data_IF_124193662903
#
_entry.id   IF_124193662903
#
_cell.length_a   1.000
_cell.length_b   1.000
_cell.length_c   1.000
_cell.angle_alpha   90.00
_cell.angle_beta   90.00
_cell.angle_gamma   90.00
#
_symmetry.space_group_name_H-M   'P 1'
#
loop_
_entity.id
_entity.type
_entity.pdbx_description
1 polymer ?
#
# COMPACT_ATOMS: atom_id res chain seq x y z
N UNK A 1 -16.29 32.10 2.92
CA UNK A 1 -15.93 31.09 4.34
C UNK A 1 -16.10 31.95 5.50
N UNK A 2 -14.68 32.43 5.66
CA UNK A 2 -14.74 32.87 7.29
C UNK A 2 -15.99 33.27 7.73
N UNK A 3 -16.91 34.80 7.19
CA UNK A 3 -18.00 34.96 7.68
C UNK A 3 -19.43 34.29 8.00
N UNK A 4 -19.15 33.45 6.61
CA UNK A 4 -20.17 32.27 6.73
C UNK A 4 -20.16 31.40 7.97
N UNK A 5 -19.07 31.06 9.05
CA UNK A 5 -18.99 30.56 9.70
C UNK A 5 -20.05 30.84 10.90
N UNK A 6 -19.72 32.37 11.10
CA UNK A 6 -21.06 32.98 12.19
C UNK A 6 -22.51 32.72 11.90
N UNK A 7 -22.23 33.37 10.50
CA UNK A 7 -23.46 33.27 10.39
C UNK A 7 -24.53 32.19 9.95
N UNK A 8 -23.71 31.00 9.73
CA UNK A 8 -24.77 29.74 10.10
C UNK A 8 -24.74 29.50 10.97
N UNK A 9 -23.99 29.63 12.06
CA UNK A 9 -24.09 29.34 13.70
C UNK A 9 -25.09 30.02 14.52
N UNK A 10 -25.49 31.17 13.96
CA UNK A 10 -26.22 32.31 14.37
C UNK A 10 -27.74 31.91 13.85
N UNK A 11 -28.19 31.57 12.22
CA UNK A 11 -28.97 31.05 12.00
C UNK A 11 -29.73 29.92 12.42
N UNK A 12 -28.79 29.03 12.58
CA UNK A 12 -29.27 27.37 13.39
C UNK A 12 -29.63 27.39 14.64
N UNK A 13 -28.94 28.23 15.39
CA UNK A 13 -29.45 28.54 16.56
C UNK A 13 -30.76 29.32 16.82
N UNK A 14 -30.68 30.16 15.69
CA UNK A 14 -32.20 31.21 15.89
C UNK A 14 -33.52 30.08 15.34
N UNK A 15 -33.39 29.43 14.27
CA UNK A 15 -34.25 28.20 13.86
C UNK A 15 -34.19 27.37 14.63
N UNK A 16 -33.51 26.38 14.54
CA UNK A 16 -33.26 25.25 15.70
C UNK A 16 -33.78 25.03 16.68
N UNK A 17 -32.45 26.16 17.36
CA UNK A 17 -32.27 26.10 18.64
C UNK A 17 -31.03 25.24 18.82
N UNK A 18 -30.35 26.17 19.74
CA UNK A 18 -29.01 25.06 19.96
C UNK A 18 -28.81 23.92 20.72
N UNK A 19 -29.99 23.84 21.45
CA UNK A 19 -30.69 22.34 22.53
C UNK A 19 -30.42 21.00 20.87
N UNK A 20 -30.81 21.70 19.80
CA UNK A 20 -31.59 20.81 18.94
C UNK A 20 -30.87 19.82 17.80
N UNK A 21 -29.48 20.22 17.83
CA UNK A 21 -28.70 20.22 16.96
C UNK A 21 -27.31 19.90 17.44
N UNK A 22 -26.19 18.64 16.97
CA UNK A 22 -24.90 18.41 17.25
C UNK A 22 -24.13 18.84 16.68
N UNK A 23 -24.15 19.23 15.19
CA UNK A 23 -23.04 19.72 14.47
C UNK A 23 -24.29 20.38 13.01
N UNK A 24 -23.41 21.23 12.48
CA UNK A 24 -24.24 21.62 11.79
C UNK A 24 -23.04 22.34 10.64
N UNK A 25 -23.17 22.55 9.28
CA UNK A 25 -22.64 22.65 8.20
C UNK A 25 -23.62 23.10 6.98
N UNK A 26 -22.96 24.34 6.64
CA UNK A 26 -23.63 24.89 5.27
C UNK A 26 -23.05 25.02 3.94
N UNK A 27 -23.92 24.33 2.61
CA UNK A 27 -23.31 24.54 1.78
C UNK A 27 -23.30 25.65 0.99
N UNK A 28 -22.51 25.80 0.03
CA UNK A 28 -22.68 27.06 -0.80
C UNK A 28 -22.61 27.06 -2.60
N UNK A 29 -22.54 27.63 -3.38
CA UNK A 29 -22.20 27.45 -4.58
C UNK A 29 -20.83 28.50 -4.44
N UNK A 30 -19.93 29.07 -3.53
CA UNK A 30 -18.77 29.71 -3.27
C UNK A 30 -17.33 28.90 -3.73
N UNK A 31 -16.51 28.99 -3.67
CA UNK A 31 -15.21 27.86 -3.76
C UNK A 31 -14.38 27.33 -2.34
N UNK A 32 -14.20 26.07 -2.12
CA UNK A 32 -13.51 25.93 -1.32
C UNK A 32 -14.26 25.67 0.31
N UNK A 33 -13.67 25.33 1.23
CA UNK A 33 -14.22 25.02 2.54
C UNK A 33 -13.42 25.68 3.70
N UNK A 34 -14.33 25.76 4.95
CA UNK A 34 -13.71 25.67 5.83
C UNK A 34 -14.64 25.45 7.28
N UNK A 35 -13.59 25.00 8.32
CA UNK A 35 -14.75 24.65 9.50
C UNK A 35 -13.41 25.05 10.87
N UNK A 36 -14.39 24.99 12.05
CA UNK A 36 -13.99 25.36 13.16
C UNK A 36 -13.37 23.88 13.67
N UNK A 37 -12.22 23.85 14.34
CA UNK A 37 -11.50 22.48 14.69
C UNK A 37 -12.50 21.78 16.13
N UNK A 38 -12.92 20.80 16.08
CA UNK A 38 -13.41 20.40 17.09
C UNK A 38 -14.34 20.78 17.85
N UNK A 39 -15.56 21.20 17.15
CA UNK A 39 -16.67 21.75 17.69
C UNK A 39 -18.11 21.19 17.86
N UNK A 40 -18.09 19.74 17.43
CA UNK A 40 -19.66 18.86 17.38
C UNK A 40 -19.93 18.99 19.12
N UNK A 41 -20.76 19.22 19.30
CA UNK A 41 -21.29 19.68 21.04
C UNK A 41 -21.34 20.38 21.55
N UNK A 42 -20.29 21.35 20.63
CA UNK A 42 -20.00 23.13 21.36
C UNK A 42 -20.79 24.10 21.36
N UNK A 43 -21.84 24.26 22.09
CA UNK A 43 -22.71 25.21 22.35
C UNK A 43 -22.50 26.33 21.65
N UNK A 44 -21.00 27.10 21.69
CA UNK A 44 -20.47 28.23 21.63
C UNK A 44 -20.13 28.15 19.98
N UNK A 45 -19.88 27.00 19.87
CA UNK A 45 -18.80 26.62 18.43
C UNK A 45 -19.61 25.88 17.15
N UNK A 46 -20.40 24.72 17.93
CA UNK A 46 -21.36 23.92 16.70
C UNK A 46 -21.62 24.91 15.32
N UNK A 47 -21.92 24.37 14.76
CA UNK A 47 -22.18 24.85 13.21
C UNK A 47 -21.13 25.32 12.55
N UNK A 48 -19.99 25.74 13.22
CA UNK A 48 -18.92 26.61 12.49
C UNK A 48 -18.19 25.38 10.85
N UNK A 49 -19.30 25.36 10.04
CA UNK A 49 -18.56 24.70 9.45
C UNK A 49 -19.14 24.91 7.53
N UNK A 50 -18.57 25.48 6.51
CA UNK A 50 -18.90 25.81 5.38
C UNK A 50 -18.12 24.80 4.53
N UNK A 51 -18.63 24.36 3.11
CA UNK A 51 -18.27 23.64 1.92
C UNK A 51 -18.61 24.56 1.22
N UNK A 52 -18.09 24.73 0.17
CA UNK A 52 -18.53 25.64 -1.07
C UNK A 52 -17.75 25.02 -2.81
N UNK A 53 -18.65 24.37 -3.53
CA UNK A 53 -17.60 24.89 -5.28
C UNK A 53 -18.81 25.08 -6.11
N UNK A 54 -18.38 25.74 -7.25
CA UNK A 54 -19.29 26.59 -8.41
C UNK A 54 -20.22 25.26 -8.88
N UNK A 55 -19.73 24.02 -8.51
CA UNK A 55 -20.65 22.70 -9.44
C UNK A 55 -20.99 22.03 -8.21
N UNK A 56 -21.66 22.21 -7.01
CA UNK A 56 -21.61 21.18 -5.93
C UNK A 56 -21.82 19.75 -5.86
N UNK A 57 -21.18 19.19 -6.85
CA UNK A 57 -21.74 17.80 -7.33
C UNK A 57 -20.68 16.79 -7.32
N UNK A 58 -20.50 15.43 -7.34
CA UNK A 58 -19.72 14.00 -7.66
C UNK A 58 -18.37 14.51 -6.62
N UNK A 59 -17.76 13.36 -6.20
CA UNK A 59 -16.73 13.03 -5.50
C UNK A 59 -15.65 14.38 -5.06
N UNK A 60 -15.65 14.93 -5.83
CA UNK A 60 -14.41 16.22 -5.44
C UNK A 60 -15.15 17.15 -4.99
N UNK A 61 -16.55 17.27 -4.71
CA UNK A 61 -17.11 17.58 -3.34
C UNK A 61 -17.48 17.10 -2.49
N UNK A 62 -18.34 16.10 -2.43
CA UNK A 62 -18.56 15.40 -1.37
C UNK A 62 -17.53 15.04 -0.53
N UNK A 63 -16.01 14.57 -0.90
CA UNK A 63 -14.81 13.61 -0.34
C UNK A 63 -13.93 14.70 0.02
N UNK A 64 -13.62 15.48 -1.07
CA UNK A 64 -12.55 16.79 -1.30
C UNK A 64 -12.56 17.67 -0.42
N UNK A 65 -14.31 18.22 -0.34
CA UNK A 65 -14.49 19.23 0.95
C UNK A 65 -15.50 19.30 2.02
N UNK A 66 -16.68 18.18 1.49
CA UNK A 66 -17.23 18.07 2.62
C UNK A 66 -17.05 17.31 3.57
N UNK A 67 -16.37 16.11 3.43
CA UNK A 67 -15.90 15.35 4.45
C UNK A 67 -14.66 15.56 4.72
N UNK A 68 -13.99 16.45 4.53
CA UNK A 68 -12.64 17.09 4.94
C UNK A 68 -12.94 18.10 5.77
N UNK A 69 -14.00 18.95 5.45
CA UNK A 69 -14.48 20.01 6.53
C UNK A 69 -14.95 19.83 7.64
N UNK A 70 -16.01 18.52 7.25
CA UNK A 70 -16.59 17.55 8.55
C UNK A 70 -15.20 17.06 9.61
N UNK A 71 -14.80 16.63 8.58
CA UNK A 71 -13.36 16.47 9.31
C UNK A 71 -12.75 17.19 10.59
N UNK A 72 -12.60 18.48 10.21
CA UNK A 72 -12.15 19.61 10.97
C UNK A 72 -13.35 19.32 12.02
N UNK A 73 -14.52 19.91 11.97
CA UNK A 73 -15.35 19.36 13.06
C UNK A 73 -15.17 18.90 13.96
N UNK A 74 -15.21 17.42 13.78
CA UNK A 74 -15.02 16.65 14.32
C UNK A 74 -13.45 16.60 15.14
N UNK A 75 -12.54 17.09 14.77
CA UNK A 75 -10.63 17.07 15.45
C UNK A 75 -10.14 17.35 14.35
N UNK A 76 -10.36 16.55 13.56
CA UNK A 76 -8.84 15.72 12.98
C UNK A 76 -8.17 17.15 11.82
N UNK A 77 -6.79 17.09 12.17
CA UNK A 77 -5.79 18.23 11.51
C UNK A 77 -5.22 18.00 9.85
N UNK A 78 -4.96 18.50 9.18
CA UNK A 78 -4.16 17.95 8.02
C UNK A 78 -3.32 16.93 8.24
N UNK A 79 -3.13 16.65 7.11
CA UNK A 79 -2.43 15.00 7.25
C UNK A 79 -1.11 14.63 5.80
N UNK A 80 -1.12 16.72 5.14
CA UNK A 80 -0.11 16.43 4.24
C UNK A 80 1.33 16.87 4.88
N UNK A 81 2.06 16.68 4.07
CA UNK A 81 3.18 17.04 4.61
C UNK A 81 4.29 17.98 3.04
N UNK A 82 3.24 18.22 2.59
CA UNK A 82 3.74 19.08 0.99
C UNK A 82 4.21 20.60 1.89
N UNK A 83 4.77 21.20 0.99
CA UNK A 83 5.37 22.56 0.87
C UNK A 83 4.74 23.67 -0.32
N UNK A 84 4.12 23.55 -1.37
CA UNK A 84 3.89 23.99 -2.50
C UNK A 84 2.58 24.10 -2.72
N UNK A 85 2.19 25.14 -3.94
CA UNK A 85 0.92 25.57 -3.92
C UNK A 85 -0.19 25.73 -2.56
N UNK A 86 -1.32 24.94 -2.41
CA UNK A 86 -2.31 25.30 -1.57
C UNK A 86 -1.86 24.30 0.25
N UNK A 87 -0.50 23.68 -0.25
CA UNK A 87 0.36 22.86 1.09
C UNK A 87 1.34 24.21 1.59
N UNK A 88 1.57 25.17 0.74
CA UNK A 88 2.23 26.48 1.37
C UNK A 88 1.00 27.58 2.57
N UNK A 89 2.11 28.10 2.67
CA UNK A 89 1.06 29.15 3.54
C UNK A 89 0.44 29.06 5.34
N UNK A 90 1.30 27.65 5.76
CA UNK A 90 0.86 27.53 7.18
C UNK A 90 -0.42 26.84 7.57
N UNK A 91 -0.57 25.98 6.47
CA UNK A 91 -1.97 25.41 6.35
C UNK A 91 -1.62 23.72 6.93
N UNK A 92 -0.64 23.37 6.65
CA UNK A 92 0.78 22.33 7.58
C UNK A 92 0.54 21.53 8.99
N UNK A 93 0.36 21.39 9.43
CA UNK A 93 -0.53 21.14 10.95
C UNK A 93 1.13 19.95 11.06
N UNK A 94 2.32 20.03 11.35
CA UNK A 94 3.30 19.18 11.59
C UNK A 94 3.40 17.79 12.69
N UNK A 95 2.50 18.65 13.45
CA UNK A 95 2.07 17.30 13.86
C UNK A 95 1.40 15.73 13.73
N UNK A 96 0.99 16.47 12.78
CA UNK A 96 -0.16 15.37 11.95
C UNK A 96 0.20 15.09 10.51
N UNK A 97 1.41 15.49 9.94
CA UNK A 97 1.34 15.53 8.26
C UNK A 97 2.07 14.19 8.01
N UNK A 98 1.79 13.32 8.05
CA UNK A 98 2.31 11.86 7.99
C UNK A 98 2.03 11.16 6.30
N UNK A 99 1.44 12.45 5.39
CA UNK A 99 1.51 11.67 4.20
C UNK A 99 2.20 12.35 3.36
N UNK A 100 3.01 12.00 2.50
CA UNK A 100 4.15 13.05 1.42
C UNK A 100 3.16 13.72 0.72
N UNK A 101 4.53 15.02 0.09
CA UNK A 101 3.77 15.81 -0.34
C UNK A 101 2.04 16.31 -0.08
N UNK A 102 1.08 16.22 -1.38
CA UNK A 102 -0.22 16.56 -1.11
C UNK A 102 -1.01 15.44 0.10
N UNK A 103 -0.58 14.68 0.25
CA UNK A 103 -1.04 13.47 0.73
C UNK A 103 -2.12 12.80 -0.39
N UNK A 104 -3.14 12.29 0.26
CA UNK A 104 -3.97 10.83 -0.63
C UNK A 104 -5.77 10.71 0.00
N UNK A 105 -5.15 11.19 1.59
CA UNK A 105 -6.54 10.64 2.16
C UNK A 105 -7.63 12.19 2.00
N UNK A 106 -8.45 12.04 2.59
CA UNK A 106 -9.35 12.62 3.13
C UNK A 106 -9.05 14.07 3.97
N UNK A 107 -8.47 14.09 4.69
CA UNK A 107 -7.89 15.27 5.36
C UNK A 107 -6.34 15.81 4.71
N UNK A 108 -5.81 15.14 3.44
CA UNK A 108 -5.10 16.10 2.70
C UNK A 108 -5.29 16.73 1.77
N UNK A 109 -4.40 17.53 1.47
CA UNK A 109 -4.21 18.12 0.02
C UNK A 109 -4.45 17.73 -1.56
N UNK A 110 -4.66 16.72 -1.84
CA UNK A 110 -5.02 16.11 -2.85
C UNK A 110 -5.64 16.64 -3.88
N UNK A 111 -4.41 16.98 -5.00
CA UNK A 111 -4.13 17.83 -6.10
C UNK A 111 -4.32 18.94 -6.45
N UNK A 112 -3.65 19.33 -5.25
CA UNK A 112 -4.02 21.10 -4.91
C UNK A 112 -2.39 21.49 -4.38
N UNK A 113 -1.41 21.03 -4.48
CA UNK A 113 -0.11 20.99 -3.79
C UNK A 113 1.11 21.67 -5.19
N UNK A 114 0.80 21.04 -6.64
CA UNK A 114 1.41 21.51 -7.17
C UNK A 114 2.06 20.41 -8.09
N UNK A 115 3.41 20.90 -7.82
CA UNK A 115 4.47 19.94 -7.96
C UNK A 115 5.00 18.74 -7.37
N UNK A 116 3.96 18.87 -6.04
CA UNK A 116 3.74 17.69 -5.01
C UNK A 116 2.83 16.87 -5.07
N UNK A 117 1.76 17.08 -5.76
CA UNK A 117 0.12 16.61 -5.92
C UNK A 117 1.21 14.97 -6.14
N UNK A 118 0.22 14.10 -5.65
CA UNK A 118 -0.12 12.36 -5.51
C UNK A 118 -1.02 12.29 -6.15
N UNK A 119 -1.98 12.54 -6.15
CA UNK A 119 -3.50 12.56 -7.04
C UNK A 119 -4.03 13.68 -6.97
N UNK A 120 -4.92 13.89 -8.12
CA UNK A 120 -5.75 14.53 -8.61
C UNK A 120 -7.12 14.96 -7.70
N UNK A 121 -7.63 14.03 -6.26
CA UNK A 121 -8.34 14.18 -5.47
C UNK A 121 -8.07 13.19 -4.46
N UNK A 122 -9.24 12.93 -3.12
CA UNK A 122 -8.71 12.53 -2.49
C UNK A 122 -9.20 10.70 -2.19
N UNK A 123 -8.63 10.19 -2.08
CA UNK A 123 -9.29 8.89 -1.51
C UNK A 123 -10.43 9.22 -0.07
N UNK A 124 -11.64 7.88 -0.22
CA UNK A 124 -12.35 8.09 0.50
C UNK A 124 -12.23 7.55 1.36
N UNK A 125 -11.14 7.64 2.10
CA UNK A 125 -10.68 7.31 3.79
C UNK A 125 -10.19 8.25 4.48
N UNK A 126 -10.06 7.83 5.89
CA UNK A 126 -9.22 8.79 6.71
C UNK A 126 -8.35 7.96 6.82
N UNK A 127 -7.18 9.02 6.98
CA UNK A 127 -5.59 8.57 7.25
C UNK A 127 -5.67 7.79 8.84
N UNK A 128 -4.89 7.28 9.26
CA UNK A 128 -4.67 6.62 10.63
C UNK A 128 -5.11 7.92 11.80
N UNK A 129 -4.25 8.48 11.46
CA UNK A 129 -4.15 9.92 12.43
C UNK A 129 -5.07 10.66 12.35
N UNK A 130 -6.17 10.63 11.39
CA UNK A 130 -7.27 11.09 11.26
C UNK A 130 -8.44 10.91 12.20
N UNK A 131 -8.36 9.42 11.91
CA UNK A 131 -9.22 8.18 12.87
C UNK A 131 -9.01 8.73 14.18
N UNK A 132 -7.45 8.37 14.75
CA UNK A 132 -7.40 8.49 16.50
C UNK A 132 -7.73 10.26 17.04
N UNK A 133 -7.33 10.66 16.24
CA UNK A 133 -8.55 12.38 16.20
C UNK A 133 -9.70 12.48 16.59
N UNK A 134 -10.49 11.85 15.68
CA UNK A 134 -11.82 11.82 15.50
C UNK A 134 -12.16 10.67 16.47
N UNK A 135 -11.50 9.49 17.24
CA UNK A 135 -11.82 8.20 18.05
C UNK A 135 -12.09 9.02 19.33
N UNK A 136 -10.92 9.65 19.10
CA UNK A 136 -10.42 10.33 20.59
C UNK A 136 -11.03 11.49 21.20
N UNK A 137 -11.88 12.79 19.95
CA UNK A 137 -12.60 13.65 20.58
C UNK A 137 -13.52 13.19 20.42
N UNK A 138 -14.64 12.06 19.91
CA UNK A 138 -15.91 11.93 20.03
C UNK A 138 -16.16 10.90 20.87
N UNK A 139 -15.26 9.88 21.18
CA UNK A 139 -15.31 8.81 22.31
C UNK A 139 -14.69 9.43 24.09
N UNK A 140 -14.20 10.06 23.97
CA UNK A 140 -13.75 10.73 25.28
C UNK A 140 -13.42 12.52 25.57
N UNK A 141 -13.45 13.10 24.41
CA UNK A 141 -13.22 14.55 23.98
C UNK A 141 -14.92 15.02 24.32
N UNK A 142 -14.58 16.60 23.53
CA UNK A 142 -15.80 17.50 23.38
C UNK A 142 -17.01 16.88 22.86
N UNK A 143 -16.80 16.36 21.88
CA UNK A 143 -17.34 15.79 20.64
C UNK A 143 -17.90 14.63 21.32
N UNK A 144 -18.30 14.56 22.62
CA UNK A 144 -19.01 13.05 23.05
C UNK A 144 -20.06 13.43 24.48
N UNK A 145 -20.31 14.83 24.00
CA UNK A 145 -20.77 15.65 25.52
C UNK A 145 -22.57 15.76 25.11
N UNK A 146 -22.69 15.47 23.76
CA UNK A 146 -24.22 15.64 22.97
C UNK A 146 -24.66 14.01 22.64
N UNK A 147 -23.86 13.12 22.35
CA UNK A 147 -24.21 12.02 22.05
C UNK A 147 -25.43 11.03 22.41
N UNK A 148 -26.02 10.11 21.75
CA UNK A 148 -27.34 9.22 21.64
C UNK A 148 -26.15 8.00 21.78
N UNK A 149 -26.05 7.47 22.57
CA UNK A 149 -25.65 5.90 22.67
C UNK A 149 -26.36 5.31 21.88
N UNK A 150 -26.11 4.08 20.57
CA UNK A 150 -27.12 2.88 20.19
C UNK A 150 -25.99 1.97 19.61
N UNK A 151 -26.27 0.70 20.44
CA UNK A 151 -25.92 -0.34 19.90
C UNK A 151 -25.57 -0.87 18.56
N UNK A 152 -24.57 -1.20 17.79
CA UNK A 152 -24.03 -1.32 16.71
C UNK A 152 -24.47 -3.00 16.65
N UNK A 153 -23.88 -3.88 17.81
CA UNK A 153 -23.88 -5.46 17.47
C UNK A 153 -23.12 -5.71 17.00
N UNK A 154 -21.94 -5.18 17.03
CA UNK A 154 -20.59 -5.23 16.66
C UNK A 154 -19.68 -5.18 18.27
N UNK A 155 -19.82 -6.78 18.31
CA UNK A 155 -19.45 -6.97 19.74
C UNK A 155 -17.75 -7.44 19.61
N UNK A 156 -16.62 -7.65 19.20
CA UNK A 156 -15.49 -7.56 18.88
C UNK A 156 -14.39 -6.63 18.35
N UNK A 157 -13.59 -5.57 18.73
CA UNK A 157 -13.15 -5.30 18.00
C UNK A 157 -11.94 -5.91 17.41
N UNK A 158 -11.72 -5.93 16.21
CA UNK A 158 -10.41 -6.46 15.85
C UNK A 158 -8.71 -6.57 16.54
N UNK A 159 -8.68 -7.65 16.72
CA UNK A 159 -7.42 -8.14 16.86
C UNK A 159 -6.18 -8.03 15.64
N UNK A 160 -4.88 -6.82 15.54
CA UNK A 160 -4.10 -6.66 15.10
C UNK A 160 -2.45 -7.20 15.25
N UNK A 161 -1.94 -7.52 14.11
CA UNK A 161 -0.32 -8.13 14.48
C UNK A 161 0.44 -7.09 12.93
N UNK A 162 0.83 -6.56 13.11
CA UNK A 162 2.18 -5.80 12.56
C UNK A 162 3.09 -6.90 11.78
N UNK A 163 3.07 -7.95 12.49
CA UNK A 163 4.51 -8.67 12.56
C UNK A 163 5.46 -7.70 13.03
N UNK A 164 7.38 -8.64 12.95
CA UNK A 164 8.28 -8.20 13.44
C UNK A 164 8.99 -7.07 12.84
N UNK A 165 10.17 -6.61 13.43
CA UNK A 165 10.77 -5.47 13.38
C UNK A 165 11.79 -5.86 12.59
N UNK A 166 12.05 -5.03 11.06
CA UNK A 166 13.23 -5.88 10.30
C UNK A 166 14.53 -4.79 10.07
N UNK A 167 15.58 -5.23 9.77
CA UNK A 167 16.43 -4.50 9.20
C UNK A 167 17.01 -4.71 7.74
N UNK A 168 16.45 -3.83 7.01
CA UNK A 168 16.88 -4.09 5.27
C UNK A 168 18.05 -2.80 4.43
N UNK A 169 18.71 -3.38 3.49
CA UNK A 169 19.57 -2.59 2.91
C UNK A 169 18.73 -1.18 2.31
N UNK A 170 19.74 -0.35 1.88
CA UNK A 170 19.12 0.90 1.16
C UNK A 170 18.94 0.32 0.02
N UNK A 171 18.01 1.67 -0.36
CA UNK A 171 17.70 1.34 -2.17
C UNK A 171 17.05 0.10 -2.57
N UNK A 172 16.01 -0.64 -1.72
CA UNK A 172 15.79 -2.13 -1.82
C UNK A 172 14.39 -2.21 -1.51
N UNK A 173 14.05 -2.88 -2.35
CA UNK A 173 12.22 -2.96 -2.52
C UNK A 173 11.85 -3.93 -0.63
N UNK A 174 10.48 -4.28 -0.57
CA UNK A 174 10.84 -4.64 0.70
C UNK A 174 8.91 -4.19 0.41
N UNK A 175 8.29 -5.69 0.86
CA UNK A 175 7.00 -6.11 1.73
C UNK A 175 6.67 -6.64 2.86
N UNK A 176 5.86 -5.30 3.47
CA UNK A 176 5.35 -6.08 4.90
C UNK A 176 3.77 -6.57 4.90
N UNK A 177 3.75 -7.84 5.85
CA UNK A 177 2.70 -8.71 5.72
C UNK A 177 2.05 -8.70 7.14
N UNK A 178 1.13 -7.88 7.98
CA UNK A 178 0.80 -8.86 9.09
C UNK A 178 -0.49 -9.71 8.69
N UNK A 179 -1.13 -9.51 10.14
CA UNK A 179 -2.26 -10.42 10.43
C UNK A 179 -3.60 -9.60 11.16
N UNK A 180 -4.87 -9.98 11.68
CA UNK A 180 -5.46 -9.49 12.19
C UNK A 180 -6.62 -10.85 12.42
N UNK A 181 -7.63 -10.78 13.42
CA UNK A 181 -8.65 -11.94 14.04
C UNK A 181 -9.50 -10.92 14.41
N UNK A 182 -10.49 -10.97 13.70
CA UNK A 182 -12.05 -10.84 14.43
C UNK A 182 -12.90 -11.82 14.94
N UNK A 183 -13.62 -11.81 16.19
CA UNK A 183 -14.13 -12.65 17.05
C UNK A 183 -15.75 -13.03 16.69
N UNK A 184 -16.14 -11.81 15.91
CA UNK A 184 -17.76 -11.72 15.63
C UNK A 184 -17.80 -12.25 13.72
N UNK A 185 -16.49 -12.68 13.32
CA UNK A 185 -16.31 -13.27 12.03
C UNK A 185 -16.93 -12.51 10.81
N UNK A 186 -16.63 -10.98 11.12
CA UNK A 186 -16.68 -10.37 9.85
C UNK A 186 -15.72 -9.83 8.62
N UNK A 187 -15.83 -9.44 7.56
CA UNK A 187 -14.59 -9.88 6.85
C UNK A 187 -14.05 -8.23 7.19
N UNK A 188 -12.16 -8.74 7.42
CA UNK A 188 -11.49 -7.98 7.38
C UNK A 188 -11.20 -7.55 6.34
N UNK A 189 -10.73 -5.78 6.38
CA UNK A 189 -9.75 -5.13 5.01
C UNK A 189 -8.76 -4.20 6.08
N UNK A 190 -8.08 -4.44 5.22
CA UNK A 190 -5.63 -3.81 5.41
C UNK A 190 -5.47 -2.73 5.35
N UNK A 191 -4.82 -1.91 6.15
CA UNK A 191 -4.56 -0.71 5.33
C UNK A 191 -2.80 -0.30 6.14
N UNK A 192 -1.92 -0.70 5.59
CA UNK A 192 -0.34 0.04 5.66
C UNK A 192 -0.55 1.14 5.14
N UNK A 193 0.04 1.78 6.36
CA UNK A 193 0.59 3.69 6.38
C UNK A 193 1.85 4.00 6.77
N UNK A 194 2.79 4.53 6.58
CA UNK A 194 3.79 5.21 6.82
C UNK A 194 3.44 6.16 8.09
N UNK A 195 4.30 5.77 9.49
CA UNK A 195 4.30 6.57 10.73
C UNK A 195 5.30 7.24 10.75
N UNK A 196 5.88 8.16 10.35
CA UNK A 196 6.66 9.00 10.24
C UNK A 196 6.11 10.74 9.94
N UNK A 197 6.97 11.07 11.11
CA UNK A 197 6.77 12.81 11.00
C UNK A 197 8.38 13.11 10.71
N UNK A 198 8.44 14.16 9.93
CA UNK A 198 9.10 15.18 9.48
C UNK A 198 9.40 16.54 8.68
N UNK A 199 10.56 17.09 7.73
CA UNK A 199 10.43 18.04 7.22
C UNK A 199 9.81 18.04 6.14
N UNK A 200 9.11 19.13 6.02
CA UNK A 200 8.14 19.58 4.67
C UNK A 200 8.77 19.27 3.68
N UNK A 201 8.09 18.98 2.38
CA UNK A 201 8.45 19.60 1.15
C UNK A 201 8.88 17.88 -0.01
N UNK A 202 9.18 18.30 -1.15
CA UNK A 202 9.01 16.24 -1.96
C UNK A 202 10.89 16.14 -1.85
N UNK A 203 11.94 16.56 -0.88
CA UNK A 203 12.77 15.96 -0.59
C UNK A 203 13.04 15.24 0.29
N UNK A 204 13.83 14.06 0.52
CA UNK A 204 13.51 13.02 0.88
C UNK A 204 15.17 13.21 1.89
N UNK A 205 14.53 13.69 3.25
CA UNK A 205 15.48 14.25 4.28
C UNK A 205 14.74 14.05 5.68
N UNK A 206 15.75 13.59 6.67
CA UNK A 206 15.54 13.29 7.59
C UNK A 206 14.38 12.24 7.83
N UNK A 207 13.40 12.01 8.63
CA UNK A 207 12.39 11.03 8.66
C UNK A 207 11.43 11.46 8.41
N UNK A 208 11.39 12.44 6.68
CA UNK A 208 10.26 12.89 6.18
C UNK A 208 9.45 11.59 6.00
N UNK A 209 8.22 11.82 5.51
CA UNK A 209 7.25 10.58 5.27
C UNK A 209 7.47 10.45 3.54
N UNK A 210 7.63 9.32 3.11
CA UNK A 210 8.37 8.45 1.80
C UNK A 210 7.24 7.53 0.98
N UNK A 211 6.47 7.16 2.17
CA UNK A 211 4.62 6.48 1.53
C UNK A 211 3.79 7.20 1.38
N UNK A 212 3.15 6.87 0.57
CA UNK A 212 1.71 7.70 0.90
C UNK A 212 0.78 6.54 1.09
N UNK A 213 -0.52 6.75 1.84
CA UNK A 213 -1.96 5.78 1.80
C UNK A 213 -2.25 5.50 0.56
N UNK A 214 -2.71 4.45 1.17
CA UNK A 214 -3.74 3.59 -0.41
C UNK A 214 -5.19 3.06 0.67
N UNK A 215 -6.23 2.95 -0.17
CA UNK A 215 -7.44 2.71 0.18
C UNK A 215 -7.12 0.94 0.90
N UNK A 216 -8.20 0.98 2.35
CA UNK A 216 -8.13 -0.65 2.51
C UNK A 216 -8.49 -1.83 1.53
N UNK A 217 -7.58 -2.76 1.64
CA UNK A 217 -7.53 -3.86 0.98
C UNK A 217 -8.12 -5.41 1.88
N UNK A 218 -8.53 -6.24 0.58
CA UNK A 218 -8.57 -7.51 1.91
C UNK A 218 -7.24 -7.98 1.98
N UNK A 219 -6.00 -7.39 1.24
CA UNK A 219 -5.11 -8.18 1.23
C UNK A 219 -4.00 -7.55 2.41
N UNK A 220 -3.55 -8.37 3.16
CA UNK A 220 -2.45 -8.04 4.37
C UNK A 220 -1.70 -7.73 4.14
N UNK A 221 -0.64 -7.30 2.76
CA UNK A 221 0.12 -7.52 2.17
C UNK A 221 0.40 -6.45 1.46
N UNK A 222 1.38 -5.27 1.87
CA UNK A 222 1.42 -4.35 1.00
C UNK A 222 3.55 -4.19 0.62
N UNK A 223 3.42 -4.11 -1.06
CA UNK A 223 4.50 -4.00 -1.16
C UNK A 223 5.05 -2.33 -1.08
N UNK A 224 6.43 -2.21 -1.35
CA UNK A 224 7.33 -0.81 -1.18
C UNK A 224 8.13 -0.32 -1.78
N UNK A 225 8.22 -0.05 -3.37
CA UNK A 225 7.23 0.69 -3.30
C UNK A 225 5.70 -0.50 -4.56
N UNK A 226 4.77 0.25 -4.71
CA UNK A 226 4.03 -0.26 -5.04
C UNK A 226 4.20 -1.37 -6.44
N UNK A 227 4.27 -2.56 -6.82
CA UNK A 227 4.05 -3.55 -7.29
C UNK A 227 4.30 -2.70 -8.80
N UNK A 228 3.70 -2.25 -9.08
CA UNK A 228 3.10 -1.87 -10.43
C UNK A 228 4.91 -0.32 -10.91
N UNK A 229 5.13 0.35 -9.77
CA UNK A 229 6.22 1.02 -9.77
C UNK A 229 7.52 0.39 -9.84
N UNK A 230 7.40 -0.83 -9.30
CA UNK A 230 8.53 -1.91 -9.62
C UNK A 230 8.78 -2.71 -10.95
N UNK A 231 7.37 -3.06 -11.37
CA UNK A 231 7.39 -3.49 -12.87
C UNK A 231 7.62 -2.28 -14.07
N UNK A 232 7.18 -1.10 -13.64
CA UNK A 232 7.34 -0.38 -14.81
C UNK A 232 8.90 0.28 -14.63
N UNK A 233 9.46 0.48 -13.90
CA UNK A 233 10.41 0.65 -13.24
C UNK A 233 10.80 2.73 -12.70
N UNK A 234 9.30 3.16 -12.68
CA UNK A 234 8.98 4.37 -12.75
C UNK A 234 9.30 4.36 -11.21
N UNK A 235 9.76 6.02 -10.96
CA UNK A 235 10.00 6.43 -9.59
C UNK A 235 8.21 7.09 -9.79
N UNK A 236 7.65 6.90 -8.78
CA UNK A 236 6.00 7.93 -8.40
C UNK A 236 6.61 8.82 -6.84
N UNK A 237 6.16 9.86 -7.38
CA UNK A 237 6.34 10.66 -5.55
C UNK A 237 5.40 10.03 -4.84
N UNK A 238 5.93 10.04 -3.49
CA UNK A 238 5.17 9.32 -1.93
C UNK A 238 5.46 7.92 -2.02
N UNK A 239 6.47 7.39 -3.36
CA UNK A 239 6.80 6.14 -3.15
C UNK A 239 7.89 5.79 -3.70
N UNK A 240 9.03 6.14 -2.44
CA UNK A 240 10.07 6.31 -2.60
C UNK A 240 11.32 5.61 -2.03
N UNK A 241 11.71 4.91 -2.19
CA UNK A 241 13.20 4.11 -1.16
C UNK A 241 14.04 4.88 -0.42
N UNK A 242 14.78 4.47 0.27
CA UNK A 242 15.69 5.26 1.30
C UNK A 242 16.75 4.50 0.71
N UNK A 243 17.56 6.03 0.53
CA UNK A 243 19.23 5.89 0.05
C UNK A 243 20.13 6.44 0.93
N UNK A 244 19.81 6.39 1.83
CA UNK A 244 20.58 6.52 3.37
C UNK A 244 20.14 6.02 4.43
N UNK A 245 20.46 5.43 5.51
CA UNK A 245 20.71 5.08 6.72
C UNK A 245 19.38 5.74 7.39
N UNK A 246 18.10 5.25 7.85
CA UNK A 246 16.66 5.46 8.75
C UNK A 246 16.17 5.08 8.88
N UNK A 247 15.35 4.88 9.88
CA UNK A 247 13.96 4.13 10.43
C UNK A 247 12.85 4.49 9.79
N UNK A 248 11.89 3.64 9.70
CA UNK A 248 10.50 3.97 9.11
C UNK A 248 9.71 3.26 10.01
N UNK A 249 8.66 3.73 10.47
CA UNK A 249 7.99 3.43 11.34
C UNK A 249 6.15 3.42 10.40
N UNK A 250 5.99 2.36 10.74
CA UNK A 250 4.75 1.33 9.63
C UNK A 250 3.44 1.54 11.16
N UNK A 251 2.71 1.55 10.32
CA UNK A 251 0.76 1.29 11.28
C UNK A 251 0.05 0.22 10.11
N UNK A 252 -0.62 -1.10 10.36
CA UNK A 252 -1.30 -1.91 9.89
C UNK A 252 -2.80 -1.50 10.60
N UNK A 253 -3.74 -0.81 10.05
CA UNK A 253 -4.86 -0.53 10.42
C UNK A 253 -5.64 -2.21 9.83
N UNK A 254 -6.45 -2.89 10.92
CA UNK A 254 -7.11 -3.46 10.49
C UNK A 254 -9.08 -3.19 10.55
N UNK A 255 -9.95 -3.07 9.81
CA UNK A 255 -11.30 -3.04 9.86
C UNK A 255 -12.28 -3.98 10.08
N UNK A 256 -13.09 -4.36 10.51
CA UNK A 256 -13.88 -5.33 10.45
C UNK A 256 -14.94 -5.47 9.42
N UNK A 257 -15.38 -4.17 8.68
CA UNK A 257 -16.70 -3.65 7.89
C UNK A 257 -17.98 -4.19 8.71
N UNK A 258 -18.09 -4.19 10.02
CA UNK A 258 -19.71 -4.69 10.57
C UNK A 258 -20.56 -3.71 10.61
N UNK A 259 -21.67 -4.36 9.96
CA UNK A 259 -22.89 -3.27 9.52
C UNK A 259 -24.03 -3.12 11.35
N UNK A 260 -24.34 -2.10 11.07
CA UNK A 260 -24.17 -1.14 10.48
C UNK A 260 -23.31 -0.06 10.80
N UNK A 261 -22.46 -0.15 12.12
CA UNK A 261 -21.12 0.32 12.30
C UNK A 261 -19.50 -0.95 12.25
N UNK A 262 -18.92 -0.48 11.85
CA UNK A 262 -17.74 -1.26 11.80
C UNK A 262 -16.75 -0.99 12.85
N UNK A 263 -15.56 -1.28 13.78
CA UNK A 263 -14.59 -0.78 14.27
C UNK A 263 -13.28 -1.28 13.60
N UNK A 264 -12.05 -0.65 14.47
CA UNK A 264 -10.87 -0.50 13.54
C UNK A 264 -9.98 -1.00 14.71
N UNK A 265 -8.83 -1.71 14.66
CA UNK A 265 -7.92 -1.42 15.31
C UNK A 265 -6.31 -1.45 14.54
N UNK A 266 -5.27 -1.57 14.96
CA UNK A 266 -4.09 -1.13 14.38
C UNK A 266 -3.05 -1.58 15.60
N UNK A 267 -2.09 -1.98 14.79
CA UNK A 267 -0.68 -2.24 15.47
C UNK A 267 0.71 -1.53 14.27
N UNK A 268 2.02 -1.55 14.98
CA UNK A 268 3.11 -1.42 14.41
C UNK A 268 4.21 -1.59 14.20
N UNK A 269 4.89 -1.37 13.30
CA UNK A 269 6.31 -2.43 12.77
C UNK A 269 7.19 -1.20 12.58
N UNK A 270 8.71 -1.59 12.94
CA UNK A 270 9.51 -0.89 12.64
C UNK A 270 10.88 -1.56 11.48
N UNK A 271 11.31 -0.45 10.13
CA UNK A 271 12.12 -1.17 9.34
C UNK A 271 13.34 -0.07 9.75
N UNK A 272 14.62 -0.55 10.14
CA UNK A 272 15.56 0.09 9.87
C UNK A 272 16.36 -0.24 8.85
N UNK A 273 16.64 0.92 8.19
CA UNK A 273 17.13 0.98 7.02
C UNK A 273 18.69 1.28 7.28
N UNK A 274 19.63 0.26 6.66
CA UNK A 274 21.17 0.57 6.83
C UNK A 274 22.05 0.40 5.65
N UNK A 275 22.64 1.64 5.98
CA UNK A 275 23.56 1.78 4.33
C UNK A 275 24.62 1.14 4.63
N UNK A 276 24.92 0.16 5.62
CA UNK A 276 26.32 -0.85 5.65
C UNK A 276 25.61 -1.45 4.66
N UNK A 277 24.68 -2.03 3.59
CA UNK A 277 24.18 -2.86 2.90
C UNK A 277 23.49 -2.10 1.45
N UNK A 278 23.43 -3.31 0.77
CA UNK A 278 22.45 -2.68 -0.36
C UNK A 278 22.85 -1.70 -1.58
N UNK A 279 22.57 -1.21 -2.61
CA UNK A 279 21.47 -2.22 -3.18
C UNK A 279 21.25 -3.37 -3.16
N UNK A 280 20.19 -4.19 -2.93
CA UNK A 280 20.37 -5.62 -3.24
C UNK A 280 19.20 -6.04 -4.19
N UNK A 281 20.05 -6.17 -5.36
CA UNK A 281 19.71 -6.41 -7.04
C UNK A 281 19.58 -7.34 -7.81
N UNK A 282 18.92 -7.99 -8.22
CA UNK A 282 18.69 -9.07 -9.36
C UNK A 282 19.70 -8.68 -10.11
N UNK A 283 20.35 -9.41 -11.04
CA UNK A 283 21.27 -8.71 -12.10
C UNK A 283 21.09 -9.73 -13.15
N UNK A 284 20.41 -10.69 -12.90
CA UNK A 284 20.23 -11.70 -14.10
C UNK A 284 18.61 -12.83 -13.86
N UNK A 285 17.95 -13.08 -14.81
CA UNK A 285 17.66 -12.26 -15.60
C UNK A 285 16.93 -11.33 -16.19
N UNK A 286 17.95 -9.82 -16.73
CA UNK A 286 17.30 -8.55 -16.65
C UNK A 286 17.06 -8.03 -18.42
N UNK A 287 16.84 -8.48 -18.91
CA UNK A 287 17.14 -8.35 -20.50
C UNK A 287 16.08 -9.60 -21.04
N UNK A 288 15.48 -8.92 -22.41
CA UNK A 288 14.88 -9.79 -23.04
C UNK A 288 15.90 -10.73 -24.17
N UNK A 289 15.88 -12.33 -22.52
CA UNK A 289 16.69 -13.77 -23.24
C UNK A 289 15.68 -14.91 -23.35
N UNK A 290 16.08 -15.74 -24.04
CA UNK A 290 15.25 -17.18 -23.47
C UNK A 290 15.73 -18.07 -22.69
N UNK A 291 14.80 -18.51 -22.06
CA UNK A 291 14.72 -19.66 -20.76
C UNK A 291 14.00 -20.76 -21.97
N UNK A 292 15.38 -21.85 -22.45
CA UNK A 292 14.66 -22.61 -23.61
C UNK A 292 14.87 -24.26 -22.54
N UNK A 293 13.46 -24.90 -22.69
CA UNK A 293 13.35 -26.10 -21.74
C UNK A 293 13.74 -25.96 -20.52
N UNK A 294 13.61 -27.22 -20.19
CA UNK A 294 13.69 -27.10 -18.45
C UNK A 294 14.31 -26.30 -17.01
N UNK A 295 16.08 -26.32 -18.35
CA UNK A 295 16.60 -25.59 -17.53
C UNK A 295 17.87 -26.51 -17.45
N UNK A 296 19.31 -26.37 -16.56
CA UNK A 296 19.25 -25.53 -15.79
C UNK A 296 19.23 -23.88 -16.49
N UNK A 297 18.83 -22.90 -15.99
CA UNK A 297 18.72 -21.60 -15.96
C UNK A 297 19.86 -20.55 -15.02
N UNK A 298 20.62 -19.63 -14.93
CA UNK A 298 20.82 -19.01 -13.93
C UNK A 298 20.48 -18.10 -13.81
N UNK A 299 20.09 -18.12 -12.63
CA UNK A 299 19.49 -16.20 -11.36
C UNK A 299 21.07 -15.77 -11.37
N UNK A 300 20.92 -14.68 -11.23
CA UNK A 300 22.32 -13.66 -10.07
C UNK A 300 21.71 -12.92 -9.69
N UNK A 301 22.34 -12.10 -8.49
CA UNK A 301 21.87 -10.84 -8.16
C UNK A 301 23.34 -10.41 -7.13
N UNK A 302 22.93 -9.43 -6.66
CA UNK A 302 24.30 -8.73 -5.45
C UNK A 302 23.88 -8.43 -4.26
N UNK A 303 24.92 -9.49 -3.86
CA UNK A 303 24.36 -9.95 -2.66
C UNK A 303 25.09 -8.54 -1.68
N UNK A 304 25.66 -7.24 -2.06
CA UNK A 304 25.53 -6.14 -1.53
C UNK A 304 25.76 -6.12 -0.10
N UNK A 305 26.23 -6.85 0.61
CA UNK A 305 27.10 -7.06 1.91
C UNK A 305 25.35 -7.78 3.10
N UNK A 306 24.41 -7.83 2.25
CA UNK A 306 23.41 -8.04 3.02
C UNK A 306 23.61 -9.32 4.31
N UNK A 307 24.37 -10.32 3.74
CA UNK A 307 24.55 -11.72 4.61
C UNK A 307 25.27 -11.33 5.75
N UNK A 308 26.19 -9.98 5.90
CA UNK A 308 26.87 -8.92 7.06
C UNK A 308 25.47 -8.34 8.10
N UNK A 309 25.84 -8.88 9.30
CA UNK A 309 25.14 -7.63 10.28
C UNK A 309 25.69 -6.25 9.85
N UNK A 310 24.05 -5.39 9.76
CA UNK A 310 23.19 -5.82 10.98
C UNK A 310 21.99 -6.49 9.99
N UNK A 311 21.83 -6.49 8.71
CA UNK A 311 21.08 -7.07 7.80
C UNK A 311 21.13 -8.88 7.61
N UNK A 312 22.35 -9.36 7.75
CA UNK A 312 21.98 -10.85 8.53
C UNK A 312 21.58 -11.76 7.46
N UNK A 313 21.27 -11.37 6.31
CA UNK A 313 20.42 -12.80 5.52
C UNK A 313 21.38 -13.66 4.75
N UNK A 314 20.88 -14.95 5.26
CA UNK A 314 22.04 -16.18 4.84
C UNK A 314 21.51 -16.22 3.94
N UNK A 315 20.10 -16.63 4.07
CA UNK A 315 19.27 -17.40 2.83
C UNK A 315 18.75 -17.08 1.83
N UNK A 316 18.25 -16.83 0.60
CA UNK A 316 17.09 -16.29 -0.29
C UNK A 316 16.42 -17.78 -1.07
N UNK A 317 15.30 -17.12 -1.14
CA UNK A 317 14.21 -17.69 -1.86
C UNK A 317 14.03 -16.88 -3.12
N UNK A 318 14.16 -17.88 -4.31
CA UNK A 318 13.83 -17.74 -5.82
C UNK A 318 12.59 -17.51 -6.73
N UNK A 319 11.70 -16.72 -7.03
CA UNK A 319 10.46 -17.15 -7.40
C UNK A 319 10.15 -16.88 -8.57
N UNK A 320 9.34 -17.22 -9.21
CA UNK A 320 9.72 -16.73 -10.55
C UNK A 320 7.85 -16.07 -11.36
N UNK A 321 7.59 -15.06 -11.54
CA UNK A 321 6.05 -14.91 -12.21
C UNK A 321 6.00 -15.21 -13.83
N UNK A 322 5.20 -15.49 -14.50
CA UNK A 322 4.18 -15.46 -15.62
C UNK A 322 3.41 -14.56 -16.40
N UNK A 323 3.17 -13.25 -15.19
CA UNK A 323 2.19 -12.66 -15.71
C UNK A 323 3.04 -10.66 -15.43
N UNK A 324 4.50 -10.92 -15.67
CA UNK A 324 5.12 -9.19 -16.14
C UNK A 324 5.67 -8.79 -14.80
N UNK A 325 5.69 -9.62 -13.65
CA UNK A 325 5.96 -9.76 -12.31
C UNK A 325 5.11 -9.02 -11.23
N UNK A 326 3.57 -9.16 -11.53
CA UNK A 326 2.87 -8.97 -10.68
C UNK A 326 2.45 -9.83 -9.82
N UNK A 327 2.63 -10.61 -9.80
CA UNK A 327 2.87 -11.99 -8.90
C UNK A 327 3.91 -12.67 -8.88
N UNK A 328 4.36 -14.05 -7.96
CA UNK A 328 5.44 -14.76 -7.82
C UNK A 328 4.69 -16.00 -7.24
N UNK A 329 3.63 -17.12 -7.83
CA UNK A 329 3.63 -17.73 -7.49
C UNK A 329 4.24 -19.31 -7.72
N UNK A 330 5.77 -18.98 -8.49
CA UNK A 330 6.15 -20.33 -8.79
C UNK A 330 7.77 -20.50 -8.32
N UNK A 331 7.64 -21.09 -6.85
CA UNK A 331 9.31 -21.18 -6.41
C UNK A 331 9.95 -22.03 -7.04
N UNK A 332 10.81 -21.69 -7.62
CA UNK A 332 12.34 -22.31 -8.51
C UNK A 332 13.38 -22.62 -7.58
N UNK A 333 13.68 -22.07 -6.76
CA UNK A 333 14.60 -22.68 -5.36
C UNK A 333 14.66 -21.59 -4.01
N UNK A 334 14.18 -22.63 -2.69
CA UNK A 334 14.00 -22.16 -1.58
C UNK A 334 15.22 -22.36 -0.57
N UNK A 335 15.62 -21.37 0.55
CA UNK A 335 16.43 -21.47 1.32
C UNK A 335 18.11 -21.71 0.86
N UNK A 336 18.31 -21.35 -0.61
CA UNK A 336 19.83 -21.09 -1.01
C UNK A 336 20.53 -20.43 -0.57
N UNK A 337 22.05 -20.41 -0.73
CA UNK A 337 22.48 -19.50 -0.12
C UNK A 337 22.85 -18.22 -0.53
N UNK A 338 22.87 -17.05 0.09
CA UNK A 338 22.67 -15.69 -0.44
C UNK A 338 24.19 -15.38 -1.04
N UNK A 339 24.52 -15.78 -2.05
CA UNK A 339 26.09 -15.73 -2.41
C UNK A 339 26.58 -15.47 -4.20
N UNK A 340 25.01 -14.83 -4.81
CA UNK A 340 24.90 -13.98 -5.73
C UNK A 340 24.62 -14.59 -7.06
N UNK A 341 24.08 -16.09 -6.57
CA UNK A 341 23.66 -16.68 -7.88
C UNK A 341 23.10 -18.41 -8.08
N UNK A 342 22.23 -18.76 -8.33
CA UNK A 342 21.62 -19.70 -8.63
C UNK A 342 21.03 -20.69 -9.76
N UNK A 343 21.22 -21.90 -9.56
CA UNK A 343 21.02 -22.90 -10.78
C UNK A 343 19.19 -23.15 -10.70
N UNK A 344 18.54 -22.37 -11.09
CA UNK A 344 17.36 -23.10 -10.96
C UNK A 344 16.28 -24.03 -13.05
N UNK A 345 15.61 -24.31 -12.22
CA UNK A 345 14.64 -25.27 -13.34
C UNK A 345 13.46 -25.02 -13.20
N UNK A 346 12.94 -24.55 -14.44
CA UNK A 346 11.71 -23.97 -14.66
C UNK A 346 10.69 -25.55 -14.89
N UNK A 347 9.50 -25.33 -14.88
CA UNK A 347 8.36 -26.71 -14.82
C UNK A 347 7.39 -25.74 -15.28
N UNK A 348 7.30 -24.23 -15.69
CA UNK A 348 5.91 -24.22 -15.96
C UNK A 348 5.69 -23.73 -17.80
N UNK A 349 4.35 -23.55 -18.29
CA UNK A 349 4.55 -23.46 -19.55
C UNK A 349 4.81 -22.18 -20.43
N UNK A 350 4.96 -22.37 -21.74
CA UNK A 350 5.33 -20.91 -21.89
C UNK A 350 4.80 -19.37 -21.54
N UNK A 351 5.80 -18.69 -21.20
CA UNK A 351 5.24 -17.34 -21.62
C UNK A 351 6.12 -16.25 -21.78
N UNK A 352 5.98 -15.32 -22.11
CA UNK A 352 6.50 -14.05 -23.12
C UNK A 352 6.83 -12.76 -21.75
N UNK A 353 6.28 -12.92 -20.85
CA UNK A 353 6.21 -11.99 -19.75
C UNK A 353 7.16 -12.66 -18.08
N UNK A 354 7.84 -13.19 -18.54
CA UNK A 354 8.37 -14.04 -17.24
C UNK A 354 9.44 -12.77 -16.86
N UNK A 355 9.31 -13.61 -15.25
CA UNK A 355 10.47 -12.28 -14.19
C UNK A 355 11.22 -13.24 -13.06
N UNK A 356 12.11 -12.73 -12.43
CA UNK A 356 12.47 -14.06 -11.31
C UNK A 356 11.94 -12.84 -10.04
N UNK A 357 12.03 -12.96 -9.09
CA UNK A 357 12.06 -12.36 -8.35
C UNK A 357 13.31 -13.11 -6.98
N UNK A 358 14.17 -12.52 -6.31
CA UNK A 358 14.87 -13.09 -5.26
C UNK A 358 14.64 -11.88 -3.82
N UNK A 359 14.29 -12.69 -3.01
CA UNK A 359 14.25 -12.48 -1.92
C UNK A 359 14.76 -12.76 -0.81
N UNK A 360 14.86 -12.15 0.26
CA UNK A 360 15.58 -12.68 2.03
C UNK A 360 15.01 -13.52 2.59
N UNK A 361 15.18 -14.47 2.96
CA UNK A 361 14.59 -15.30 3.56
C UNK A 361 14.70 -15.40 5.26
N UNK A 362 13.23 -14.97 5.67
CA UNK A 362 13.08 -14.43 7.50
C UNK A 362 13.51 -12.65 6.90
N UNK A 363 13.44 -12.42 5.96
CA UNK A 363 13.32 -10.57 6.11
C UNK A 363 12.79 -9.97 5.00
N UNK A 364 12.41 -8.94 5.01
CA UNK A 364 11.13 -8.45 4.23
C UNK A 364 11.50 -7.61 2.77
N UNK A 365 12.92 -7.79 2.77
CA UNK A 365 13.43 -7.17 1.49
C UNK A 365 13.83 -7.94 0.07
N UNK A 366 13.42 -7.87 -0.97
CA UNK A 366 13.55 -8.61 -1.71
C UNK A 366 13.76 -7.83 -2.97
N UNK A 367 14.18 -8.55 -4.41
CA UNK A 367 14.43 -7.54 -5.83
C UNK A 367 13.96 -8.09 -7.03
N UNK A 368 13.61 -7.47 -8.16
CA UNK A 368 12.76 -7.89 -9.01
C UNK A 368 13.61 -8.28 -10.30
N UNK A 369 13.55 -8.98 -11.49
CA UNK A 369 14.25 -8.69 -12.70
C UNK A 369 13.55 -7.29 -13.50
N UNK A 370 14.34 -6.78 -13.88
CA UNK A 370 14.01 -5.22 -14.72
C UNK A 370 13.55 -5.51 -15.70
N UNK A 371 13.76 -6.75 -16.86
CA UNK A 371 12.68 -6.68 -18.00
C UNK A 371 12.13 -8.29 -18.01
N UNK A 372 11.06 -8.23 -19.13
CA UNK A 372 10.26 -9.28 -19.24
C UNK A 372 11.34 -10.51 -19.92
N UNK A 373 11.67 -11.42 -19.89
CA UNK A 373 11.96 -12.75 -20.67
C UNK A 373 11.34 -13.48 -20.91
N UNK A 374 11.20 -14.77 -22.13
CA UNK A 374 10.61 -15.84 -22.53
C UNK A 374 10.96 -16.48 -21.85
N UNK A 375 10.13 -17.62 -21.67
CA UNK A 375 10.07 -18.95 -21.26
C UNK A 375 9.70 -19.78 -22.36
N UNK A 376 10.49 -20.55 -23.30
CA UNK A 376 10.21 -22.02 -24.36
C UNK A 376 9.90 -22.97 -23.33
N UNK A 377 9.11 -23.71 -22.51
CA UNK A 377 8.95 -24.89 -22.33
C UNK A 377 9.69 -26.08 -23.34
N UNK A 378 10.28 -27.32 -23.09
CA UNK A 378 10.44 -28.23 -24.36
C UNK A 378 8.97 -28.92 -24.64
N UNK A 379 8.56 -28.72 -26.10
CA UNK A 379 7.71 -29.58 -26.53
C UNK A 379 8.71 -30.93 -25.99
N UNK A 380 7.48 -31.26 -25.32
CA UNK A 380 7.51 -33.04 -24.68
C UNK A 380 7.71 -33.39 -26.16
N UNK A 381 8.43 -33.74 -27.02
CA UNK A 381 8.17 -34.57 -28.11
C UNK A 381 7.88 -35.85 -27.40
N UNK A 382 7.15 -36.35 -27.88
CA UNK A 382 6.74 -37.97 -27.55
C UNK A 382 7.55 -38.63 -28.66
N UNK A 383 8.44 -39.08 -27.98
CA UNK A 383 9.46 -40.30 -28.09
C UNK A 383 8.96 -41.16 -27.42
N UNK A 384 7.60 -40.89 -27.27
CA UNK A 384 6.74 -42.60 -27.32
C UNK A 384 6.20 -42.92 -28.60
N UNK A 385 6.82 -43.19 -29.62
CA UNK A 385 5.97 -43.75 -31.07
C UNK A 385 6.99 -45.03 -31.08
N UNK A 386 6.76 -46.27 -30.57
CA UNK A 386 7.03 -47.31 -31.40
C UNK A 386 8.64 -47.39 -32.49
N UNK A 387 9.14 -48.07 -31.52
CA UNK A 387 10.03 -49.15 -31.39
C UNK A 387 9.41 -50.68 -32.09
N UNK A 388 9.07 -50.41 -32.97
CA UNK A 388 8.31 -51.53 -33.90
C UNK A 388 8.93 -52.75 -33.65
N UNK A 389 8.50 -53.84 -32.57
CA UNK A 389 9.10 -54.82 -31.93
C UNK A 389 8.15 -55.85 -32.75
N UNK A 390 8.49 -55.62 -34.24
CA UNK A 390 7.40 -57.21 -34.72
C UNK A 390 8.19 -57.21 -36.14
N UNK A 391 9.39 -57.41 -37.42
CA UNK A 391 10.11 -58.32 -38.26
C UNK A 391 10.98 -59.15 -38.05
N UNK A 392 10.29 -60.24 -37.58
CA UNK A 392 11.20 -61.04 -37.40
C UNK A 392 10.24 -62.66 -38.35
N UNK A 393 8.80 -62.49 -38.34
CA UNK A 393 7.97 -63.50 -38.66
C UNK A 393 7.30 -63.37 -40.51
N UNK A 394 8.44 -62.60 -41.27
CA UNK A 394 8.15 -63.17 -43.14
C UNK A 394 8.98 -64.23 -43.23
N UNK A 395 9.40 -65.37 -42.78
CA UNK A 395 9.56 -66.60 -43.02
C UNK A 395 8.70 -67.73 -42.88
N UNK A 396 7.38 -67.91 -44.17
CA UNK A 396 6.93 -68.97 -43.71
C UNK A 396 6.40 -69.02 -44.97
N UNK A 397 7.09 -70.14 -46.38
CA UNK A 397 6.45 -70.97 -47.29
C UNK A 397 5.55 -70.69 -48.05
N UNK A 398 6.25 -70.43 -49.18
CA UNK A 398 5.59 -71.21 -50.76
C UNK A 398 5.75 -70.33 -51.71
N UNK A 399 6.74 -70.68 -53.18
CA UNK A 399 6.46 -72.35 -53.34
C UNK A 399 6.80 -72.64 -55.11
N UNK A 400 8.24 -72.33 -55.26
CA UNK A 400 8.61 -72.16 -56.74
C UNK A 400 8.83 -73.67 -57.14
N UNK A 401 7.24 -73.88 -58.44
CA UNK A 401 8.21 -74.89 -59.08
C UNK A 401 7.90 -73.90 -60.99
N UNK A 402 9.23 -74.43 -61.31
CA UNK A 402 9.60 -74.21 -62.98
C UNK A 402 10.65 -75.39 -63.35
N UNK A 403 10.33 -75.86 -64.24
CA UNK A 403 11.33 -76.35 -65.11
C UNK A 403 12.44 -75.51 -65.89
#
# INVERSE_FOLDING_TARGET
GLTMLGENQSNLNAVIGSANYDIGHVFSTGGGGIASLGVVCSASNKARGVTGRGAPTGDPFYIDYVAHEMGHQWGANHTFNGSTGSCSGGNRASSHAYEPGSGATIMAYAGICGAEDLQPNSDAYFHRDSLDVIETFSRSGGGNACKALVATGNLATPEVDAGEDYTIPISTPFALTGAATDADGDTLTYCWEQWDLGPAGPAISGNAPIFRSFNPTPEPTRTFPKVADLVDGTPTIGETLPTYARTLHFRLTARDNAVPAGDEEYDESVITVSAAAGPFLVTAPNSAIAWNGIGPHAVAWNVANTTAAPVSCATVDVDLSTDGGFTFPHPLAVNVANDGSEAVYTGVADSATARVRVGCRGNVFFDISNADFTIAGADVLLFADSFESSDTDRWSATGTEKR
#
